data_IF_091421895623
#
_entry.id   IF_091421895623
#
_cell.length_a   1.000
_cell.length_b   1.000
_cell.length_c   1.000
_cell.angle_alpha   90.00
_cell.angle_beta   90.00
_cell.angle_gamma   90.00
#
_symmetry.space_group_name_H-M   'P 1'
#
loop_
_entity.id
_entity.type
_entity.pdbx_description
1 polymer ?
#
# COMPACT_ATOMS: atom_id res chain seq x y z
N UNK A 1 5.79 9.91 -0.18
CA UNK A 1 6.95 8.63 -1.06
C UNK A 1 7.81 8.16 0.22
N UNK A 2 7.21 6.97 1.36
CA UNK A 2 7.83 6.72 2.22
C UNK A 2 8.03 5.12 2.19
N UNK A 3 7.68 4.42 1.08
CA UNK A 3 7.46 3.18 0.41
C UNK A 3 8.47 2.70 0.07
N UNK A 4 9.06 3.62 -0.85
CA UNK A 4 10.04 3.57 -1.91
C UNK A 4 11.29 2.67 -1.34
N UNK A 5 11.79 3.17 -0.36
CA UNK A 5 13.30 2.45 0.35
C UNK A 5 12.34 0.83 1.03
N UNK A 6 11.34 0.54 0.85
CA UNK A 6 11.27 -0.96 1.34
C UNK A 6 10.45 -1.91 0.19
N UNK A 7 10.54 -1.08 -1.63
CA UNK A 7 10.60 -2.29 -2.36
C UNK A 7 11.90 -1.67 -3.36
N UNK A 8 12.75 -0.97 -3.21
CA UNK A 8 13.82 -0.69 -3.76
C UNK A 8 14.87 -0.28 -2.67
N UNK A 9 15.82 -1.22 -2.86
CA UNK A 9 17.22 -0.83 -2.06
C UNK A 9 17.59 0.34 -1.76
N UNK A 10 17.27 1.46 -1.70
CA UNK A 10 17.41 3.19 -1.80
C UNK A 10 18.11 3.05 -0.23
N UNK A 11 19.00 3.63 -0.29
CA UNK A 11 19.88 4.21 0.98
C UNK A 11 19.12 5.02 1.99
N UNK A 12 17.96 5.13 1.47
CA UNK A 12 17.22 6.55 2.30
C UNK A 12 17.22 6.46 3.99
N UNK A 13 17.23 5.10 4.32
CA UNK A 13 17.31 4.85 5.57
C UNK A 13 19.25 4.11 6.04
N UNK A 14 19.36 4.68 7.31
CA UNK A 14 20.76 4.36 7.85
C UNK A 14 20.46 2.73 7.99
N UNK A 15 19.34 2.12 8.29
CA UNK A 15 18.99 1.08 8.26
C UNK A 15 17.41 0.31 8.20
N UNK A 16 17.25 -0.60 8.03
CA UNK A 16 15.64 -1.26 8.40
C UNK A 16 15.43 -1.91 9.48
N UNK A 17 14.69 -1.46 10.51
CA UNK A 17 14.35 -2.47 11.74
C UNK A 17 14.11 -3.91 11.26
N UNK A 18 13.97 -5.32 11.90
CA UNK A 18 13.81 -6.42 11.21
C UNK A 18 12.37 -6.26 10.68
N UNK A 19 11.21 -5.43 11.73
CA UNK A 19 10.07 -5.68 11.23
C UNK A 19 9.59 -4.89 9.91
N UNK A 20 10.34 -3.82 9.80
CA UNK A 20 10.54 -3.17 8.49
C UNK A 20 11.30 -4.09 7.01
N UNK A 21 11.95 -4.64 7.41
CA UNK A 21 12.93 -5.47 6.46
C UNK A 21 11.60 -6.68 5.61
N UNK A 22 10.81 -6.90 6.86
CA UNK A 22 9.84 -7.93 6.25
C UNK A 22 8.75 -7.62 5.75
N UNK A 23 8.44 -5.96 6.21
CA UNK A 23 7.28 -5.56 5.35
C UNK A 23 7.91 -5.18 3.74
N UNK A 24 9.15 -4.84 3.87
CA UNK A 24 10.15 -5.46 2.75
C UNK A 24 9.76 -5.59 1.57
N UNK A 25 10.23 -6.94 1.98
CA UNK A 25 10.10 -8.54 1.79
C UNK A 25 8.74 -8.80 0.93
N UNK A 26 7.53 -8.71 1.80
CA UNK A 26 6.10 -9.08 1.95
C UNK A 26 5.74 -7.88 0.16
N UNK A 27 5.83 -6.45 0.40
CA UNK A 27 5.88 -5.41 -0.61
C UNK A 27 5.91 -6.22 -1.74
N UNK A 28 7.07 -6.27 -2.13
CA UNK A 28 7.74 -6.75 -2.85
C UNK A 28 7.22 -7.84 -3.72
N UNK A 29 7.13 -9.39 -2.62
CA UNK A 29 6.34 -10.44 -3.51
C UNK A 29 5.24 -10.27 -3.86
N UNK A 30 4.07 -9.28 -3.23
CA UNK A 30 3.09 -8.65 -3.87
C UNK A 30 2.73 -7.47 -5.27
N UNK A 31 3.96 -6.94 -5.60
CA UNK A 31 4.05 -6.53 -6.49
C UNK A 31 5.16 -7.20 -7.54
N UNK A 32 5.83 -7.85 -7.20
CA UNK A 32 6.23 -8.99 -8.25
C UNK A 32 5.25 -10.22 -8.96
N UNK A 33 4.50 -10.57 -8.13
CA UNK A 33 3.05 -11.61 -8.29
C UNK A 33 2.24 -10.85 -9.14
N UNK A 34 2.31 -9.79 -8.93
CA UNK A 34 1.26 -8.84 -9.62
C UNK A 34 1.83 -8.08 -11.05
N UNK A 35 3.04 -8.11 -11.39
CA UNK A 35 3.63 -7.96 -12.41
C UNK A 35 3.39 -9.36 -12.94
N UNK A 36 3.55 -10.47 -12.47
CA UNK A 36 3.60 -11.98 -13.11
C UNK A 36 2.29 -11.93 -13.91
N UNK A 37 1.17 -12.10 -13.31
CA UNK A 37 -0.21 -12.59 -13.69
C UNK A 37 -1.11 -11.84 -13.30
N UNK A 38 -1.35 -10.80 -12.37
CA UNK A 38 -2.23 -9.88 -12.40
C UNK A 38 -2.61 -9.43 -10.56
N UNK A 39 -2.54 -10.80 -9.88
CA UNK A 39 -2.90 -11.43 -8.98
C UNK A 39 -1.88 -10.55 -7.71
N UNK A 40 -3.05 -9.72 -6.63
CA UNK A 40 -2.31 -9.59 -5.28
C UNK A 40 -2.58 -10.49 -4.20
N UNK A 41 -3.34 -10.89 -4.69
CA UNK A 41 -4.13 -11.90 -3.71
C UNK A 41 -5.21 -11.51 -2.88
N UNK A 42 -5.81 -10.00 -3.20
CA UNK A 42 -6.79 -8.89 -2.69
C UNK A 42 -7.80 -8.92 -3.50
N UNK A 43 -9.04 -8.72 -3.14
CA UNK A 43 -10.43 -8.67 -4.01
C UNK A 43 -9.94 -7.25 -4.72
N UNK A 44 -10.45 -7.61 -5.92
CA UNK A 44 -10.43 -6.25 -6.80
C UNK A 44 -10.81 -5.20 -5.82
N UNK A 45 -10.34 -4.28 -6.58
CA UNK A 45 -11.48 -2.76 -5.95
C UNK A 45 -12.74 -2.46 -7.22
N UNK A 46 -13.52 -2.86 -5.78
CA UNK A 46 -15.21 -2.57 -6.33
C UNK A 46 -15.54 -1.41 -6.25
N UNK A 47 -16.21 -0.58 -6.69
CA UNK A 47 -16.83 0.81 -6.21
C UNK A 47 -16.18 1.91 -5.11
N UNK A 48 -14.59 1.57 -4.89
CA UNK A 48 -14.39 2.47 -4.03
C UNK A 48 -15.18 2.04 -2.70
N UNK A 49 -14.80 0.53 -2.49
CA UNK A 49 -15.32 0.04 -0.76
C UNK A 49 -13.93 -0.17 -0.17
N UNK A 50 -13.15 -0.75 -0.61
CA UNK A 50 -11.82 -0.80 0.21
C UNK A 50 -10.56 -1.04 -0.04
N UNK A 51 -9.52 -0.81 0.16
CA UNK A 51 -7.99 -0.32 0.16
C UNK A 51 -7.41 -1.29 1.09
N UNK A 52 -5.94 -2.05 0.92
CA UNK A 52 -5.69 -2.50 1.72
C UNK A 52 -4.18 -1.95 2.72
N UNK A 53 -4.22 -2.31 3.48
CA UNK A 53 -3.36 -1.46 4.68
C UNK A 53 -1.96 -1.64 4.83
N UNK A 54 -0.89 -1.20 4.36
CA UNK A 54 0.37 -1.85 3.89
C UNK A 54 1.24 -1.25 4.94
N UNK A 55 1.21 -2.62 6.24
CA UNK A 55 2.21 -1.94 7.95
C UNK A 55 2.74 -3.10 7.97
N UNK A 56 3.87 -2.92 9.10
CA UNK A 56 4.45 -3.79 9.40
C UNK A 56 4.23 -4.84 10.24
N UNK A 57 2.85 -4.64 10.83
CA UNK A 57 2.36 -5.25 11.37
C UNK A 57 1.23 -6.01 10.30
N UNK A 58 -0.18 -6.75 11.16
CA UNK A 58 -1.26 -6.89 10.23
C UNK A 58 -1.71 -6.33 9.61
N UNK A 59 -1.85 -6.38 7.77
CA UNK A 59 -2.83 -6.15 7.01
C UNK A 59 -4.36 -6.34 7.05
N UNK A 60 -4.89 -5.40 6.95
CA UNK A 60 -6.13 -5.29 6.55
C UNK A 60 -6.99 -4.25 5.88
N UNK A 61 -8.11 -4.40 5.22
CA UNK A 61 -8.91 -3.83 5.08
C UNK A 61 -9.40 -2.90 5.06
N UNK A 62 -9.59 -1.94 5.04
CA UNK A 62 -9.96 -0.34 5.30
C UNK A 62 -10.81 0.52 4.39
N UNK A 63 -11.66 1.30 4.85
CA UNK A 63 -12.47 1.99 4.25
C UNK A 63 -12.37 2.98 3.26
N UNK A 64 -12.32 3.24 1.83
CA UNK A 64 -11.45 4.05 0.75
C UNK A 64 -11.79 4.78 0.98
N UNK A 65 -13.29 5.43 1.30
CA UNK A 65 -13.81 6.73 1.65
C UNK A 65 -13.95 7.45 2.49
N UNK A 66 -14.10 6.73 4.01
CA UNK A 66 -13.61 7.18 5.12
C UNK A 66 -13.07 7.65 5.45
N UNK A 67 -11.69 6.92 5.46
CA UNK A 67 -10.32 6.62 5.65
C UNK A 67 -9.29 7.77 5.35
N UNK A 68 -9.51 7.94 3.70
CA UNK A 68 -9.08 9.07 3.31
C UNK A 68 -9.46 10.54 3.09
N UNK A 69 -10.65 10.66 3.58
CA UNK A 69 -11.25 12.18 3.41
C UNK A 69 -11.95 12.18 1.77
N UNK A 70 -12.07 10.90 1.12
CA UNK A 70 -12.09 11.08 -0.22
C UNK A 70 -13.48 12.03 -0.51
N UNK A 71 -14.69 12.13 0.23
CA UNK A 71 -15.79 13.34 -0.10
C UNK A 71 -15.43 14.83 0.04
N UNK A 72 -15.06 14.29 1.21
CA UNK A 72 -13.72 15.90 0.96
C UNK A 72 -13.58 16.71 0.11
N UNK A 73 -12.19 15.71 -0.12
CA UNK A 73 -11.62 15.95 -1.46
C UNK A 73 -12.68 16.13 -2.87
N UNK A 74 -13.52 14.99 -2.96
CA UNK A 74 -13.97 15.19 -4.30
C UNK A 74 -14.97 16.15 -4.55
N UNK A 75 -15.69 16.80 -3.37
CA UNK A 75 -16.47 17.91 -3.57
C UNK A 75 -15.94 19.17 -3.67
N UNK A 76 -14.25 19.48 -3.63
CA UNK A 76 -13.74 20.67 -4.07
C UNK A 76 -14.19 20.94 -5.59
N UNK A 77 -13.99 22.38 -6.22
CA UNK A 77 -14.12 22.37 -7.42
C UNK A 77 -12.50 22.35 -7.64
N UNK A 78 -12.37 21.60 -9.31
CA UNK A 78 -11.40 21.77 -10.10
C UNK A 78 -10.50 23.04 -10.39
N UNK A 79 -9.48 23.11 -9.90
CA UNK A 79 -8.59 24.42 -10.20
C UNK A 79 -8.19 25.07 -11.54
#
# INVERSE_FOLDING_TARGET
MAELPYIFDMKLFDGLTPAQARLGDRLIGVWTGFADDGRTGWPSFQDGRYVQSLTSGTWRRTAFAADHDYHFWKSLPAA
#
